data_IF_196156845267
#
_entry.id   IF_196156845267
#
_cell.length_a   1.000
_cell.length_b   1.000
_cell.length_c   1.000
_cell.angle_alpha   90.00
_cell.angle_beta   90.00
_cell.angle_gamma   90.00
#
_symmetry.space_group_name_H-M   'P 1'
#
loop_
_entity.id
_entity.type
_entity.pdbx_description
1 polymer ?
#
# COMPACT_ATOMS: atom_id res chain seq x y z
N UNK A 1 25.95 -2.72 -12.05
CA UNK A 1 25.73 -3.26 -10.67
C UNK A 1 25.25 -2.40 -9.72
N UNK A 2 24.05 -2.63 -9.00
CA UNK A 2 24.06 -1.81 -7.85
C UNK A 2 24.88 -2.40 -6.44
N UNK A 3 24.98 -1.58 -5.74
CA UNK A 3 25.37 -1.76 -4.04
C UNK A 3 24.10 -1.98 -3.06
N UNK A 4 24.20 -2.84 -2.52
CA UNK A 4 23.10 -3.53 -1.23
C UNK A 4 24.39 -3.22 -0.15
N UNK A 5 24.12 -2.67 1.10
CA UNK A 5 24.62 -2.23 1.82
C UNK A 5 23.79 -3.03 2.93
N UNK A 6 24.58 -4.10 3.90
CA UNK A 6 23.82 -5.01 4.83
C UNK A 6 24.88 -4.67 5.97
N UNK A 7 24.06 -4.61 7.55
CA UNK A 7 24.89 -4.74 8.67
C UNK A 7 24.61 -6.01 9.10
N UNK A 8 25.71 -7.06 9.64
CA UNK A 8 25.64 -7.99 10.54
C UNK A 8 25.96 -7.64 12.07
N UNK A 9 25.12 -8.16 12.82
CA UNK A 9 25.61 -7.76 14.53
C UNK A 9 25.74 -9.56 15.21
N UNK A 10 26.86 -9.55 15.04
CA UNK A 10 27.27 -10.71 15.51
C UNK A 10 28.87 -10.73 16.40
N UNK A 11 29.10 -11.62 17.61
CA UNK A 11 29.51 -11.40 18.37
C UNK A 11 31.07 -12.55 17.88
N UNK A 12 29.77 -13.81 17.76
CA UNK A 12 31.23 -14.84 17.60
C UNK A 12 31.99 -14.58 15.83
N UNK A 13 33.26 -14.69 16.25
CA UNK A 13 34.00 -14.15 14.70
C UNK A 13 33.84 -15.50 13.74
N UNK A 14 33.93 -16.63 14.35
CA UNK A 14 33.30 -17.48 13.08
C UNK A 14 31.83 -17.56 12.38
N UNK A 15 31.10 -16.57 13.13
CA UNK A 15 30.03 -16.57 12.36
C UNK A 15 29.97 -15.33 10.99
N UNK A 16 30.83 -14.55 11.68
CA UNK A 16 31.68 -13.68 11.14
C UNK A 16 32.03 -14.17 9.78
N UNK A 17 32.55 -14.47 10.34
CA UNK A 17 33.25 -15.02 9.07
C UNK A 17 33.05 -16.00 8.01
N UNK A 18 32.00 -16.82 8.86
CA UNK A 18 31.19 -17.81 7.52
C UNK A 18 30.18 -16.90 6.81
N UNK A 19 29.67 -15.52 7.53
CA UNK A 19 29.05 -14.96 6.53
C UNK A 19 29.73 -14.24 5.68
N UNK A 20 30.99 -13.53 5.99
CA UNK A 20 31.64 -12.68 4.67
C UNK A 20 32.02 -13.69 3.62
N UNK A 21 32.11 -15.00 3.82
CA UNK A 21 32.62 -15.73 3.01
C UNK A 21 31.50 -15.84 2.27
N UNK A 22 30.30 -16.17 2.22
CA UNK A 22 29.05 -16.10 1.83
C UNK A 22 28.80 -14.89 0.76
N UNK A 23 29.14 -14.10 1.55
CA UNK A 23 28.82 -12.37 0.46
C UNK A 23 30.01 -12.45 -0.38
N UNK A 24 31.25 -12.56 -0.05
CA UNK A 24 32.67 -12.74 -0.92
C UNK A 24 31.59 -14.29 -2.29
N UNK A 25 31.24 -15.10 -1.93
CA UNK A 25 30.95 -16.00 -3.09
C UNK A 25 29.63 -15.55 -3.56
N UNK A 26 28.90 -15.22 -3.11
CA UNK A 26 27.44 -14.12 -3.58
C UNK A 26 28.31 -12.63 -4.87
N UNK A 27 29.11 -12.49 -4.69
CA UNK A 27 29.80 -11.12 -5.20
C UNK A 27 30.72 -11.60 -6.45
N UNK A 28 30.94 -12.71 -6.21
CA UNK A 28 31.86 -13.58 -7.70
C UNK A 28 30.88 -14.09 -8.46
N UNK A 29 29.64 -14.27 -7.94
CA UNK A 29 28.73 -15.11 -9.01
C UNK A 29 27.58 -14.19 -9.20
N UNK A 30 27.45 -12.88 -8.47
CA UNK A 30 26.01 -11.83 -9.11
C UNK A 30 26.56 -10.57 -9.63
N UNK A 31 25.86 -10.56 -10.49
CA UNK A 31 26.19 -9.53 -11.97
C UNK A 31 25.55 -8.63 -11.88
N UNK A 32 24.35 -8.53 -10.74
CA UNK A 32 23.16 -7.39 -10.76
C UNK A 32 23.82 -6.67 -9.80
N UNK A 33 23.88 -7.18 -8.81
CA UNK A 33 24.27 -6.24 -7.29
C UNK A 33 25.68 -7.13 -6.65
N UNK A 34 25.80 -5.57 -5.77
CA UNK A 34 27.06 -6.48 -4.95
C UNK A 34 26.89 -6.42 -3.77
N UNK A 35 26.80 -6.87 -2.53
CA UNK A 35 26.94 -6.99 -1.34
C UNK A 35 27.52 -6.62 -0.71
N UNK A 36 27.88 -5.25 0.04
CA UNK A 36 29.03 -4.35 0.95
C UNK A 36 28.32 -4.59 2.51
N UNK A 37 29.08 -5.66 3.16
CA UNK A 37 28.69 -6.05 4.48
C UNK A 37 29.63 -5.24 5.09
N UNK A 38 28.84 -4.94 6.52
CA UNK A 38 29.78 -4.49 7.34
C UNK A 38 29.26 -5.11 8.67
N UNK A 39 30.53 -5.12 9.44
CA UNK A 39 30.31 -6.14 10.68
C UNK A 39 30.39 -5.32 11.98
N UNK A 40 29.36 -5.82 13.25
CA UNK A 40 30.11 -4.83 14.60
C UNK A 40 29.58 -6.65 15.58
N UNK A 41 30.26 -6.36 16.23
CA UNK A 41 30.41 -7.14 18.10
C UNK A 41 29.63 -7.08 18.50
N UNK A 42 29.02 -6.11 19.14
CA UNK A 42 28.05 -5.35 20.26
C UNK A 42 27.35 -4.26 20.01
N UNK A 43 26.36 -4.11 20.97
CA UNK A 43 25.08 -3.10 21.11
C UNK A 43 26.21 -1.69 20.56
N UNK A 44 26.68 -1.47 21.38
CA UNK A 44 27.50 0.00 21.24
C UNK A 44 27.91 0.34 19.44
N UNK A 45 28.25 -0.21 18.93
CA UNK A 45 29.06 -0.88 17.87
C UNK A 45 27.74 -0.45 16.63
N UNK A 46 26.88 -1.50 17.25
CA UNK A 46 25.74 -1.62 16.09
C UNK A 46 24.97 -0.33 15.89
N UNK A 47 24.85 0.64 16.98
CA UNK A 47 24.37 1.92 17.20
C UNK A 47 25.13 2.99 16.44
N UNK A 48 26.55 2.99 16.60
CA UNK A 48 27.44 3.96 16.41
C UNK A 48 26.93 3.50 14.51
N UNK A 49 27.06 2.58 14.04
CA UNK A 49 26.63 2.24 12.38
C UNK A 49 25.75 2.61 12.03
N UNK A 50 24.37 2.05 12.83
CA UNK A 50 23.07 2.62 12.49
C UNK A 50 22.96 4.00 12.15
N UNK A 51 23.59 4.81 13.28
CA UNK A 51 23.54 6.66 13.09
C UNK A 51 24.49 7.09 11.88
N UNK A 52 25.49 6.32 11.70
CA UNK A 52 26.63 6.89 10.65
C UNK A 52 26.07 6.45 8.78
N UNK A 53 25.56 5.59 9.07
CA UNK A 53 25.27 4.93 7.44
C UNK A 53 24.03 4.27 7.60
N UNK A 54 23.14 4.47 5.93
CA UNK A 54 21.79 3.48 5.67
C UNK A 54 21.96 2.47 5.37
N UNK A 55 21.66 1.49 6.21
CA UNK A 55 21.37 0.14 5.06
C UNK A 55 20.28 -0.30 4.75
N UNK A 56 20.55 -1.31 3.56
CA UNK A 56 19.60 -2.01 3.00
C UNK A 56 19.44 -3.07 3.50
N UNK A 57 19.68 -3.55 4.91
CA UNK A 57 19.04 -4.80 5.53
C UNK A 57 20.07 -5.04 6.63
N UNK A 58 19.48 -5.49 7.61
CA UNK A 58 20.27 -6.01 8.82
C UNK A 58 20.54 -7.26 9.15
N UNK A 59 21.48 -8.22 9.65
CA UNK A 59 20.92 -9.69 10.25
C UNK A 59 21.83 -9.50 11.60
N UNK A 60 21.13 -10.05 12.63
CA UNK A 60 21.14 -9.62 14.16
C UNK A 60 21.16 -11.24 14.58
N UNK A 61 22.00 -11.30 15.45
CA UNK A 61 22.29 -12.60 16.65
C UNK A 61 21.73 -11.97 17.76
N UNK A 62 20.96 -12.90 19.13
CA UNK A 62 20.45 -12.49 19.39
C UNK A 62 20.60 -12.04 21.00
N UNK A 63 21.96 -12.89 20.73
CA UNK A 63 23.21 -12.88 22.17
C UNK A 63 24.59 -12.12 21.60
N UNK A 64 24.42 -11.44 22.19
CA UNK A 64 25.94 -10.63 21.48
C UNK A 64 27.29 -10.17 22.55
N UNK A 65 26.74 -11.11 23.69
CA UNK A 65 27.33 -10.92 24.67
C UNK A 65 27.54 -12.40 25.76
N UNK A 66 28.73 -12.63 26.44
CA UNK A 66 28.91 -13.98 27.63
C UNK A 66 27.74 -13.32 28.68
N UNK A 67 27.30 -12.35 28.59
CA UNK A 67 26.57 -11.72 30.20
C UNK A 67 25.24 -12.07 30.31
N UNK A 68 24.49 -13.29 29.19
CA UNK A 68 23.54 -14.36 29.14
C UNK A 68 22.28 -12.85 29.10
N UNK A 69 21.92 -11.51 28.56
CA UNK A 69 21.57 -11.05 28.40
C UNK A 69 20.98 -11.22 26.95
N UNK A 70 19.77 -11.11 26.48
CA UNK A 70 19.02 -11.08 24.52
C UNK A 70 19.53 -9.27 24.14
N UNK A 71 20.48 -9.03 23.95
CA UNK A 71 21.50 -7.89 23.87
C UNK A 71 21.01 -7.63 22.28
N UNK A 72 20.77 -8.21 21.23
CA UNK A 72 20.00 -7.69 20.00
C UNK A 72 18.17 -7.62 19.97
N UNK A 73 17.40 -7.62 21.25
CA UNK A 73 16.53 -7.01 21.26
C UNK A 73 16.94 -5.58 21.52
N UNK A 74 17.99 -4.76 22.13
CA UNK A 74 18.30 -4.02 22.43
C UNK A 74 18.32 -3.32 20.93
N UNK A 75 19.28 -3.66 19.92
CA UNK A 75 19.87 -3.30 19.17
C UNK A 75 18.49 -3.31 18.03
N UNK A 76 17.17 -3.97 18.40
CA UNK A 76 15.79 -4.34 17.45
C UNK A 76 15.24 -3.09 17.74
N UNK A 77 15.56 -2.49 19.37
CA UNK A 77 14.65 -1.52 20.16
C UNK A 77 15.28 0.00 19.37
N UNK A 78 17.08 -0.08 18.78
CA UNK A 78 17.43 1.22 18.83
C UNK A 78 16.68 1.48 17.28
N UNK A 79 16.80 0.18 16.39
CA UNK A 79 16.30 0.51 14.94
C UNK A 79 14.70 1.03 15.17
N UNK A 80 13.93 0.06 15.93
CA UNK A 80 12.29 0.52 15.81
C UNK A 80 11.98 2.21 16.30
N UNK A 81 13.27 2.86 17.08
CA UNK A 81 13.32 4.06 17.59
C UNK A 81 13.98 5.24 16.72
N UNK A 82 15.17 4.47 15.97
CA UNK A 82 15.85 5.58 14.75
C UNK A 82 14.67 5.91 13.62
N UNK A 83 13.31 5.33 13.44
CA UNK A 83 12.64 5.17 12.57
C UNK A 83 13.07 4.75 11.41
N UNK A 84 14.18 4.09 11.57
CA UNK A 84 14.65 3.41 9.98
C UNK A 84 13.83 2.41 9.52
N UNK A 85 13.22 2.76 8.50
CA UNK A 85 12.73 1.75 7.81
C UNK A 85 13.44 0.34 6.90
N UNK A 86 14.23 -0.18 7.87
CA UNK A 86 15.19 -1.23 7.46
C UNK A 86 14.62 -2.76 7.70
N UNK A 87 14.38 -3.06 6.77
CA UNK A 87 14.56 -5.40 6.76
C UNK A 87 15.19 -5.72 7.59
N UNK A 88 15.03 -6.28 8.71
CA UNK A 88 15.56 -6.93 9.81
C UNK A 88 15.46 -8.50 9.75
N UNK A 89 16.48 -9.33 9.79
CA UNK A 89 16.64 -10.83 9.61
C UNK A 89 17.28 -11.02 11.10
N UNK A 90 16.25 -11.95 11.65
CA UNK A 90 17.47 -12.48 13.12
C UNK A 90 17.88 -13.73 12.89
N UNK A 91 19.02 -13.93 13.26
CA UNK A 91 19.97 -15.42 12.60
C UNK A 91 20.73 -15.68 14.49
N UNK A 92 20.26 -16.27 14.84
CA UNK A 92 20.54 -16.91 16.07
C UNK A 92 19.91 -18.32 16.32
N UNK A 93 21.19 -18.51 17.44
CA UNK A 93 21.13 -20.37 18.20
C UNK A 93 19.81 -20.23 19.37
N UNK A 94 19.20 -19.12 19.59
CA UNK A 94 18.15 -19.12 20.75
C UNK A 94 16.68 -18.21 20.39
N UNK A 95 16.00 -18.74 19.26
CA UNK A 95 14.96 -18.04 18.44
C UNK A 95 13.72 -17.42 19.48
N UNK A 96 13.35 -18.27 20.69
CA UNK A 96 12.64 -17.91 21.14
C UNK A 96 12.31 -17.11 22.14
N UNK A 97 13.84 -15.85 22.27
CA UNK A 97 14.04 -15.03 23.05
C UNK A 97 13.70 -13.59 22.23
N UNK A 98 13.29 -13.92 20.56
CA UNK A 98 13.49 -12.48 19.87
C UNK A 98 12.18 -11.96 20.46
N UNK A 99 11.93 -10.63 20.51
CA UNK A 99 11.24 -10.05 20.19
C UNK A 99 10.33 -9.42 19.00
N UNK A 100 9.18 -10.21 18.45
CA UNK A 100 8.62 -9.64 16.99
C UNK A 100 7.46 -8.51 17.14
N UNK A 101 6.78 -7.99 18.53
CA UNK A 101 5.49 -7.22 18.74
C UNK A 101 5.67 -6.03 17.80
N UNK A 102 5.75 -5.32 16.83
CA UNK A 102 5.68 -4.23 16.32
C UNK A 102 6.98 -3.85 15.86
N UNK A 103 7.26 -4.67 14.80
CA UNK A 103 8.85 -4.51 14.37
C UNK A 103 8.65 -5.11 12.93
N UNK A 104 9.34 -4.85 12.30
CA UNK A 104 9.71 -5.44 10.39
C UNK A 104 10.58 -6.34 10.14
N UNK A 105 10.11 -7.70 11.61
CA UNK A 105 10.96 -8.49 10.93
C UNK A 105 10.96 -8.95 9.70
N UNK A 106 12.41 -9.81 9.02
CA UNK A 106 11.10 -10.18 7.89
C UNK A 106 11.09 -11.92 8.46
N UNK A 107 12.00 -12.34 9.05
CA UNK A 107 12.02 -14.21 9.64
C UNK A 107 13.18 -14.14 10.62
N UNK A 108 12.64 -15.01 11.75
CA UNK A 108 13.56 -15.53 12.79
C UNK A 108 13.95 -16.90 11.98
N UNK A 109 15.45 -17.22 11.80
CA UNK A 109 15.76 -18.64 11.46
C UNK A 109 17.20 -18.63 12.96
N UNK A 110 17.31 -20.25 12.69
CA UNK A 110 17.75 -21.21 14.07
C UNK A 110 19.24 -21.09 13.39
N UNK A 111 19.87 -21.02 14.25
CA UNK A 111 21.31 -21.11 13.80
C UNK A 111 21.77 -22.61 13.74
N UNK A 112 22.09 -23.35 12.71
CA UNK A 112 22.61 -24.91 12.81
C UNK A 112 21.40 -25.71 12.38
N UNK A 113 20.40 -24.88 11.71
CA UNK A 113 18.93 -25.45 11.25
C UNK A 113 19.45 -25.22 9.63
N UNK A 114 18.37 -25.84 8.66
CA UNK A 114 18.39 -25.41 7.15
C UNK A 114 18.74 -24.31 6.33
N UNK A 115 18.79 -23.61 6.89
CA UNK A 115 19.23 -21.90 5.98
C UNK A 115 20.45 -21.51 6.77
N UNK A 116 21.12 -20.86 5.71
CA UNK A 116 22.53 -20.52 5.70
C UNK A 116 22.21 -18.85 5.21
N UNK A 117 23.71 -18.53 5.61
CA UNK A 117 24.03 -16.96 5.29
C UNK A 117 23.81 -16.46 3.84
N UNK A 118 24.01 -17.43 3.21
CA UNK A 118 23.43 -17.16 1.43
C UNK A 118 21.80 -16.58 1.21
N UNK A 119 21.50 -17.68 1.84
CA UNK A 119 20.10 -17.66 1.35
C UNK A 119 19.09 -16.32 2.29
N UNK A 120 19.97 -16.02 3.20
CA UNK A 120 19.71 -14.77 3.76
C UNK A 120 19.81 -13.57 3.08
N UNK A 121 21.23 -13.45 2.10
CA UNK A 121 21.55 -12.78 1.43
C UNK A 121 20.94 -12.76 0.06
N UNK A 122 20.09 -13.95 -0.10
CA UNK A 122 19.50 -13.71 -1.16
C UNK A 122 18.44 -12.92 -1.37
N UNK A 123 17.23 -13.38 0.38
CA UNK A 123 16.27 -13.00 0.67
C UNK A 123 16.17 -11.49 0.77
N UNK A 124 17.36 -10.87 1.30
CA UNK A 124 17.80 -9.51 0.83
C UNK A 124 17.51 -8.68 -0.24
N UNK A 125 18.32 -9.56 -1.29
CA UNK A 125 18.35 -9.22 -2.52
C UNK A 125 17.48 -9.07 -3.17
N UNK A 126 16.06 -10.41 -2.87
CA UNK A 126 15.05 -10.22 -3.55
C UNK A 126 14.03 -8.94 -2.90
N UNK A 127 13.83 -8.19 -2.01
CA UNK A 127 13.81 -7.46 -1.09
C UNK A 127 14.30 -5.92 -1.95
N UNK A 128 15.40 -5.84 -1.62
CA UNK A 128 15.75 -4.34 -2.68
C UNK A 128 15.29 -5.00 -4.04
N UNK A 129 15.22 -5.76 -4.46
CA UNK A 129 15.32 -5.78 -6.19
C UNK A 129 13.45 -4.99 -6.28
N UNK A 130 12.34 -5.09 -5.19
CA UNK A 130 11.15 -4.42 -5.42
C UNK A 130 11.40 -2.66 -5.28
N UNK A 131 12.80 -2.32 -4.83
CA UNK A 131 12.89 -0.78 -4.53
C UNK A 131 12.28 -0.32 -2.88
N UNK A 132 11.87 -1.22 -2.39
CA UNK A 132 11.31 -1.26 -1.13
C UNK A 132 12.25 -0.44 -0.11
N UNK A 133 13.33 -0.50 0.06
CA UNK A 133 14.60 0.65 0.73
C UNK A 133 15.32 1.49 -0.52
N UNK A 134 15.34 1.50 -1.55
CA UNK A 134 15.40 2.72 -2.27
C UNK A 134 14.24 3.60 -2.48
N UNK A 135 13.27 3.46 -1.82
CA UNK A 135 11.74 4.49 -1.52
C UNK A 135 11.53 4.87 -0.60
N UNK A 136 12.22 3.79 0.54
CA UNK A 136 11.49 4.22 2.16
C UNK A 136 12.65 4.17 2.91
N UNK A 137 13.96 3.70 2.33
CA UNK A 137 15.40 3.85 3.03
C UNK A 137 15.21 5.50 3.63
N UNK A 138 16.36 5.61 4.41
CA UNK A 138 16.94 7.11 5.05
C UNK A 138 17.07 8.05 3.96
N UNK A 139 17.38 7.74 2.55
CA UNK A 139 17.90 8.43 1.30
C UNK A 139 16.98 8.44 0.38
N UNK A 140 15.68 7.11 0.49
CA UNK A 140 15.31 7.00 -0.20
C UNK A 140 14.58 8.09 -1.24
N UNK A 141 13.39 7.86 -2.41
CA UNK A 141 13.20 8.85 -3.08
C UNK A 141 12.41 9.55 -2.35
N UNK A 142 11.25 8.72 -1.13
CA UNK A 142 10.39 9.62 -0.76
C UNK A 142 10.88 10.73 0.13
N UNK A 143 12.41 10.54 1.12
CA UNK A 143 12.95 11.63 1.52
C UNK A 143 12.97 13.22 1.03
N UNK A 144 14.01 12.31 -0.32
CA UNK A 144 14.36 13.23 -1.40
C UNK A 144 13.55 14.03 -1.79
N UNK A 145 12.18 13.39 -1.89
CA UNK A 145 10.55 14.04 -2.34
C UNK A 145 10.13 15.13 -1.28
N UNK A 146 10.38 14.73 0.06
CA UNK A 146 9.81 15.80 0.84
C UNK A 146 11.15 16.46 1.28
N UNK A 147 12.41 16.62 1.12
CA UNK A 147 13.10 17.72 1.01
C UNK A 147 12.47 18.52 0.07
N UNK A 148 12.92 17.77 -1.11
CA UNK A 148 12.53 18.76 -2.30
C UNK A 148 11.18 19.89 -2.04
N UNK A 149 10.28 19.20 -1.75
CA UNK A 149 8.65 19.67 -1.42
C UNK A 149 8.47 20.71 -0.20
N UNK A 150 9.06 20.65 0.94
CA UNK A 150 9.87 21.31 2.06
C UNK A 150 10.09 22.29 1.57
N UNK A 151 11.58 22.52 0.79
CA UNK A 151 12.58 23.67 0.38
C UNK A 151 11.71 24.96 -0.88
N UNK A 152 11.14 23.70 -1.67
CA UNK A 152 10.49 24.76 -3.02
C UNK A 152 9.34 24.95 -2.87
N UNK A 153 7.87 24.41 -2.17
CA UNK A 153 6.97 24.42 -1.78
C UNK A 153 6.21 24.85 -0.66
N UNK A 154 6.70 23.79 0.89
CA UNK A 154 6.38 24.33 1.61
C UNK A 154 7.04 25.69 2.46
N UNK A 155 8.13 26.11 2.44
CA UNK A 155 8.69 27.46 3.16
C UNK A 155 8.30 28.40 2.07
N UNK A 156 7.96 28.68 0.63
CA UNK A 156 7.91 29.55 0.14
C UNK A 156 6.35 30.28 0.57
N UNK A 157 5.33 29.17 0.87
CA UNK A 157 3.93 28.78 0.75
C UNK A 157 4.11 29.72 2.08
N UNK A 158 4.67 29.64 2.77
CA UNK A 158 4.46 30.11 4.52
C UNK A 158 5.16 31.55 4.75
N UNK A 159 5.74 31.93 3.52
CA UNK A 159 6.81 33.00 3.44
C UNK A 159 5.56 34.09 2.94
N UNK A 160 4.55 34.09 2.52
CA UNK A 160 3.52 34.65 1.28
C UNK A 160 3.38 36.21 2.32
N UNK A 161 2.95 37.34 1.83
CA UNK A 161 2.51 38.31 2.79
C UNK A 161 1.80 38.76 1.76
N UNK A 162 0.91 39.75 1.63
CA UNK A 162 -0.09 40.58 1.32
C UNK A 162 0.95 41.57 0.32
N UNK A 163 0.27 42.34 -0.50
CA UNK A 163 0.98 43.17 -1.46
C UNK A 163 0.76 44.98 -0.12
N UNK A 164 0.53 44.76 0.87
CA UNK A 164 -0.09 45.74 1.61
C UNK A 164 1.37 45.61 3.29
N UNK A 165 2.19 44.25 3.05
CA UNK A 165 2.96 43.57 4.00
C UNK A 165 2.62 42.71 5.02
N UNK A 166 1.26 42.42 5.13
CA UNK A 166 0.32 41.68 6.22
C UNK A 166 0.69 40.60 5.86
N UNK A 167 1.08 39.97 7.21
CA UNK A 167 1.00 38.18 7.25
C UNK A 167 -0.26 37.52 6.46
N UNK A 168 -0.54 36.95 5.58
CA UNK A 168 -1.30 35.92 4.93
C UNK A 168 -0.64 34.34 4.72
N UNK A 169 -2.16 33.90 4.46
CA UNK A 169 -1.93 32.45 3.99
C UNK A 169 -1.80 31.54 5.54
N UNK A 170 -1.13 30.54 5.49
CA UNK A 170 -0.70 28.94 6.79
C UNK A 170 -0.48 30.46 7.86
N UNK A 171 0.47 31.30 8.17
CA UNK A 171 0.90 31.31 9.37
C UNK A 171 -0.12 32.07 9.88
N UNK A 172 -0.83 33.28 9.37
CA UNK A 172 -2.16 33.57 9.56
C UNK A 172 -3.29 32.61 10.06
N UNK A 173 -3.60 31.66 9.91
CA UNK A 173 -4.74 30.59 9.85
C UNK A 173 -4.09 29.82 11.20
N UNK A 174 -2.68 29.59 11.48
CA UNK A 174 -2.41 29.16 11.98
C UNK A 174 -2.43 29.59 13.63
N UNK A 175 -2.46 31.13 13.80
CA UNK A 175 -2.74 32.03 14.51
C UNK A 175 -4.19 32.18 15.15
N UNK A 176 -5.26 31.05 14.22
CA UNK A 176 -6.81 31.62 14.49
C UNK A 176 -6.86 29.71 15.02
N UNK A 177 -6.57 28.64 14.34
CA UNK A 177 -6.60 27.94 14.45
C UNK A 177 -5.50 26.49 14.13
N UNK A 178 -4.64 26.57 15.32
CA UNK A 178 -3.56 25.59 14.94
C UNK A 178 -3.27 24.52 14.73
N UNK A 179 -3.79 23.49 15.69
CA UNK A 179 -4.30 22.26 15.42
C UNK A 179 -4.65 21.42 13.77
N UNK A 180 -5.91 22.57 13.12
CA UNK A 180 -6.79 22.82 11.46
C UNK A 180 -5.66 22.81 10.65
N UNK A 181 -5.09 23.83 10.79
CA UNK A 181 -4.21 24.22 10.45
C UNK A 181 -2.64 23.21 9.95
N UNK A 182 -1.92 22.76 10.90
CA UNK A 182 -1.34 21.55 10.93
C UNK A 182 -1.98 20.15 10.13
N UNK A 183 -2.95 19.74 10.46
CA UNK A 183 -3.98 18.97 9.25
C UNK A 183 -3.77 19.41 7.84
N UNK A 184 -3.85 21.10 7.87
CA UNK A 184 -4.21 21.31 6.21
C UNK A 184 -2.70 21.72 5.66
N UNK A 185 -1.93 21.90 5.86
CA UNK A 185 -0.27 21.58 5.99
C UNK A 185 -0.06 20.40 5.63
N UNK A 186 -0.67 19.16 6.49
CA UNK A 186 -0.05 18.13 5.88
C UNK A 186 -0.76 17.40 4.40
N UNK A 187 -1.95 17.82 4.88
CA UNK A 187 -2.66 17.30 3.35
C UNK A 187 -1.75 18.68 2.05
N UNK A 188 -1.62 19.43 2.19
CA UNK A 188 -1.13 20.05 1.22
C UNK A 188 0.77 19.58 0.85
N UNK A 189 1.56 18.98 2.18
CA UNK A 189 2.63 18.27 1.54
C UNK A 189 2.18 16.51 0.89
N UNK A 190 1.08 16.42 1.28
CA UNK A 190 0.60 15.11 0.62
C UNK A 190 0.19 15.16 -0.76
N UNK A 191 -0.48 16.15 -0.96
CA UNK A 191 -0.68 16.56 -2.34
C UNK A 191 0.12 16.84 -3.41
N UNK A 192 1.37 17.71 -2.79
CA UNK A 192 2.55 17.56 -3.27
C UNK A 192 3.71 16.17 -4.07
N UNK A 193 3.42 15.55 -3.13
CA UNK A 193 3.85 14.25 -2.97
C UNK A 193 3.04 13.50 -4.79
N UNK A 194 1.75 13.39 -4.45
CA UNK A 194 0.69 12.44 -5.58
C UNK A 194 1.07 13.77 -6.93
N UNK A 195 1.34 14.85 -6.74
CA UNK A 195 1.31 15.73 -8.02
C UNK A 195 3.08 15.19 -8.54
N UNK A 196 3.93 15.05 -7.69
CA UNK A 196 5.01 14.08 -8.62
C UNK A 196 4.99 12.76 -8.78
N UNK A 197 4.07 12.28 -8.14
CA UNK A 197 3.50 10.62 -8.95
C UNK A 197 2.87 10.68 -10.07
N UNK A 198 1.82 11.35 -10.19
CA UNK A 198 0.90 11.66 -11.25
C UNK A 198 1.41 11.61 -12.94
N UNK A 199 2.72 12.61 -12.85
CA UNK A 199 3.35 12.84 -13.96
C UNK A 199 4.02 11.98 -14.71
N UNK A 200 3.48 10.13 -14.27
CA UNK A 200 4.15 8.58 -14.51
C UNK A 200 2.85 8.75 -15.77
N UNK A 201 3.63 8.22 -16.69
CA UNK A 201 2.32 7.26 -18.03
C UNK A 201 2.57 6.02 -17.71
N UNK A 202 3.59 5.48 -17.21
CA UNK A 202 3.03 3.77 -16.82
C UNK A 202 1.87 3.73 -16.60
N UNK A 203 1.74 2.05 -17.23
CA UNK A 203 0.18 1.49 -16.95
C UNK A 203 0.36 0.87 -15.33
N UNK A 204 -0.89 1.45 -14.66
CA UNK A 204 -0.55 0.80 -13.48
C UNK A 204 -0.49 -1.27 -13.55
N UNK A 205 -0.09 -1.67 -12.33
CA UNK A 205 0.11 -2.81 -11.71
C UNK A 205 -1.60 -2.83 -11.04
N UNK A 206 -2.13 -4.40 -11.02
CA UNK A 206 -3.96 -4.33 -10.40
C UNK A 206 -3.65 -4.28 -8.70
N UNK A 207 -2.55 -4.57 -8.30
CA UNK A 207 -2.06 -4.17 -6.54
C UNK A 207 -2.65 -2.32 -6.44
N UNK A 208 -2.25 -1.82 -7.29
CA UNK A 208 -2.15 -0.52 -6.74
C UNK A 208 -3.90 -0.03 -6.94
N UNK A 209 -4.45 -0.38 -7.22
CA UNK A 209 -6.03 -0.23 -7.08
C UNK A 209 -6.60 -0.39 -5.79
N UNK A 210 -6.05 -1.09 -4.40
CA UNK A 210 -6.31 -1.77 -3.69
C UNK A 210 -5.59 -1.04 -2.29
N UNK A 211 -6.07 -0.70 -1.59
CA UNK A 211 -5.37 -0.39 -0.35
C UNK A 211 -5.68 -1.73 0.72
N UNK A 212 -4.68 -2.18 1.57
CA UNK A 212 -4.74 -3.75 2.12
C UNK A 212 -3.55 -3.63 3.01
N UNK A 213 -3.77 -4.18 4.20
CA UNK A 213 -5.17 -3.88 4.88
C UNK A 213 -5.53 -2.51 5.35
N UNK A 214 -6.50 -1.87 5.43
CA UNK A 214 -6.49 -0.55 5.38
C UNK A 214 -6.29 -0.07 6.75
N UNK A 215 -5.95 1.01 7.25
CA UNK A 215 -5.03 1.41 8.33
C UNK A 215 -6.71 1.56 9.68
N UNK A 216 -7.96 1.64 9.01
CA UNK A 216 -8.99 1.37 10.14
C UNK A 216 -10.16 0.97 9.03
N UNK A 217 -11.00 0.28 10.33
CA UNK A 217 -12.01 -0.48 10.32
C UNK A 217 -13.37 0.00 9.53
N UNK A 218 -13.08 1.40 9.67
CA UNK A 218 -14.12 2.29 9.14
C UNK A 218 -14.62 1.77 7.31
N UNK A 219 -15.90 1.72 7.68
CA UNK A 219 -16.70 1.82 6.34
C UNK A 219 -16.80 3.39 5.37
N UNK A 220 -16.22 3.29 4.35
CA UNK A 220 -16.07 4.53 3.63
C UNK A 220 -16.31 4.44 2.29
N UNK A 221 -16.36 5.33 1.78
CA UNK A 221 -16.91 5.12 -0.15
C UNK A 221 -15.68 4.06 -0.88
N UNK A 222 -15.99 3.12 -1.70
CA UNK A 222 -14.94 2.48 -2.41
C UNK A 222 -14.46 1.04 -0.98
N UNK A 223 -14.87 0.78 0.01
CA UNK A 223 -14.80 -0.30 1.09
C UNK A 223 -15.62 -1.20 0.26
N UNK A 224 -14.55 -2.44 0.21
CA UNK A 224 -14.89 -3.54 -0.27
C UNK A 224 -15.84 -4.34 1.19
N UNK A 225 -17.02 -5.09 1.21
CA UNK A 225 -17.50 -5.84 1.75
C UNK A 225 -17.64 -6.84 1.54
N UNK A 226 -17.24 -8.02 2.34
CA UNK A 226 -17.59 -9.34 2.29
C UNK A 226 -19.13 -9.98 3.03
N UNK A 227 -20.03 -10.62 2.08
CA UNK A 227 -21.34 -10.97 3.33
C UNK A 227 -20.68 -12.10 3.67
N UNK A 228 -21.23 -12.24 4.53
CA UNK A 228 -21.18 -13.55 5.93
C UNK A 228 -21.42 -14.86 5.55
N UNK A 229 -22.65 -14.49 5.45
CA UNK A 229 -23.40 -15.99 4.45
C UNK A 229 -22.97 -16.40 3.35
N UNK A 230 -22.55 -15.81 2.16
CA UNK A 230 -21.74 -16.04 0.99
C UNK A 230 -20.37 -15.65 0.64
N UNK A 231 -20.07 -16.09 -0.24
CA UNK A 231 -18.50 -15.95 -0.91
C UNK A 231 -18.70 -14.43 -2.00
N UNK A 232 -20.08 -13.32 -1.66
CA UNK A 232 -19.84 -12.55 -2.42
C UNK A 232 -19.72 -11.12 -1.86
N UNK A 233 -19.07 -10.53 -2.50
CA UNK A 233 -18.74 -9.17 -2.14
C UNK A 233 -19.11 -8.04 -3.07
N UNK A 234 -19.95 -6.79 -2.09
CA UNK A 234 -20.05 -5.79 -2.49
C UNK A 234 -19.01 -4.35 -1.92
N UNK A 235 -19.15 -3.38 -2.98
CA UNK A 235 -18.36 -2.54 -2.84
C UNK A 235 -19.25 -1.22 -2.72
N UNK A 236 -19.13 -0.16 -1.63
CA UNK A 236 -19.67 0.85 -0.81
C UNK A 236 -19.64 2.20 -1.81
N UNK A 237 -20.48 2.83 -1.73
CA UNK A 237 -20.74 3.69 -3.32
C UNK A 237 -21.70 5.01 -2.82
N UNK A 238 -21.85 5.04 -1.82
CA UNK A 238 -22.23 6.08 -1.31
C UNK A 238 -21.36 7.63 -1.68
N UNK A 239 -21.68 8.87 -1.63
CA UNK A 239 -20.96 9.68 -1.57
C UNK A 239 -20.01 9.84 -0.64
N UNK A 240 -18.77 9.93 -0.53
CA UNK A 240 -18.01 10.23 0.23
C UNK A 240 -18.06 11.49 1.87
N UNK A 241 -18.73 12.21 1.36
CA UNK A 241 -19.33 13.40 2.67
C UNK A 241 -20.83 12.84 3.38
N UNK A 242 -21.23 11.94 2.89
CA UNK A 242 -22.30 11.33 3.54
C UNK A 242 -21.48 10.08 4.42
N UNK A 243 -20.63 9.28 4.34
CA UNK A 243 -19.97 8.83 5.40
C UNK A 243 -19.27 9.63 6.66
N UNK A 244 -18.72 10.75 6.08
CA UNK A 244 -18.17 11.69 7.08
C UNK A 244 -18.54 11.42 8.14
N UNK A 245 -17.71 11.38 9.10
CA UNK A 245 -18.22 11.31 11.02
C UNK A 245 -18.47 12.99 11.01
N UNK A 246 -18.99 13.01 12.05
CA UNK A 246 -19.78 14.26 12.70
C UNK A 246 -19.12 14.47 13.98
N UNK A 247 -18.72 16.05 14.71
CA UNK A 247 -18.34 16.04 15.94
C UNK A 247 -18.84 15.72 17.05
N UNK A 248 -20.24 15.36 17.07
CA UNK A 248 -21.80 14.85 17.68
C UNK A 248 -21.26 13.38 17.51
N UNK A 249 -20.52 12.41 16.41
CA UNK A 249 -20.34 11.20 16.27
C UNK A 249 -21.64 10.47 14.98
N UNK A 250 -21.33 9.67 14.62
CA UNK A 250 -22.39 9.09 13.34
C UNK A 250 -21.84 9.87 11.85
N UNK A 251 -22.60 9.66 10.75
CA UNK A 251 -22.61 10.34 9.47
C UNK A 251 -24.12 11.18 9.17
N UNK A 252 -23.71 11.90 8.35
CA UNK A 252 -25.28 12.26 7.42
C UNK A 252 -26.17 11.13 6.72
N UNK A 253 -26.17 9.86 6.80
CA UNK A 253 -26.82 8.96 6.15
C UNK A 253 -26.95 7.49 6.92
N UNK A 254 -28.47 7.28 7.14
CA UNK A 254 -28.74 6.58 8.12
C UNK A 254 -28.54 4.95 7.04
N UNK A 255 -28.16 4.59 5.70
CA UNK A 255 -28.20 3.84 5.02
C UNK A 255 -26.81 3.74 4.28
N UNK A 256 -26.16 2.62 4.17
CA UNK A 256 -24.82 1.94 2.98
C UNK A 256 -25.68 1.84 1.52
N UNK A 257 -24.67 2.25 1.01
CA UNK A 257 -25.47 2.12 -0.23
C UNK A 257 -24.47 1.47 -1.01
N UNK A 258 -24.56 -0.27 -1.68
CA UNK A 258 -23.79 -1.18 -1.63
C UNK A 258 -24.25 -2.02 -3.39
N UNK A 259 -22.93 -1.67 -4.09
CA UNK A 259 -23.26 -2.34 -5.50
C UNK A 259 -22.59 -3.69 -5.43
N UNK A 260 -23.40 -5.01 -5.97
CA UNK A 260 -22.42 -6.31 -6.31
C UNK A 260 -21.63 -6.61 -6.98
N UNK A 261 -20.43 -7.13 -6.80
CA UNK A 261 -19.44 -7.30 -7.20
C UNK A 261 -19.36 -9.03 -7.89
N UNK A 262 -19.76 -8.95 -9.10
CA UNK A 262 -20.05 -10.54 -9.69
C UNK A 262 -18.75 -10.92 -9.97
N UNK A 263 -18.51 -12.31 -10.15
CA UNK A 263 -17.43 -13.07 -10.79
C UNK A 263 -17.80 -13.37 -12.07
N UNK A 264 -16.53 -12.88 -12.81
CA UNK A 264 -16.52 -13.39 -14.40
C UNK A 264 -17.82 -14.21 -15.54
N UNK A 265 -17.56 -15.79 -14.31
CA UNK A 265 -18.07 -16.77 -14.63
C UNK A 265 -20.05 -16.39 -14.80
N UNK A 266 -20.75 -15.74 -13.78
CA UNK A 266 -21.35 -15.01 -14.18
C UNK A 266 -21.83 -14.24 -15.27
N UNK A 267 -20.69 -13.45 -15.76
CA UNK A 267 -21.39 -12.61 -16.49
C UNK A 267 -21.24 -13.42 -17.79
N UNK A 268 -20.42 -14.49 -17.65
CA UNK A 268 -20.53 -14.52 -19.22
C UNK A 268 -20.54 -17.11 -18.78
N UNK A 269 -21.37 -17.16 -18.58
CA UNK A 269 -21.70 -18.67 -17.92
C UNK A 269 -21.52 -19.49 -19.29
N UNK A 270 -21.95 -19.22 -20.37
CA UNK A 270 -22.26 -19.80 -21.73
C UNK A 270 -20.36 -20.17 -21.98
N UNK A 271 -19.25 -19.29 -21.59
CA UNK A 271 -17.69 -19.51 -21.97
C UNK A 271 -17.33 -20.54 -21.73
N UNK A 272 -16.49 -21.39 -21.93
CA UNK A 272 -15.68 -22.54 -21.96
C UNK A 272 -14.11 -22.03 -21.52
N UNK A 273 -14.42 -21.75 -19.99
CA UNK A 273 -12.83 -21.46 -19.37
C UNK A 273 -11.92 -21.99 -19.45
N UNK A 274 -12.09 -23.74 -19.43
CA UNK A 274 -10.84 -24.51 -19.82
C UNK A 274 -10.37 -24.54 -21.38
N UNK A 275 -10.88 -23.98 -22.12
CA UNK A 275 -11.02 -23.73 -23.57
C UNK A 275 -11.33 -22.41 -24.11
N UNK A 276 -11.01 -21.16 -23.86
CA UNK A 276 -11.65 -20.11 -24.30
C UNK A 276 -11.79 -19.78 -25.62
N UNK A 277 -12.38 -19.05 -26.93
CA UNK A 277 -12.35 -19.09 -27.91
C UNK A 277 -11.75 -17.79 -28.40
N UNK A 278 -11.72 -17.57 -30.00
CA UNK A 278 -11.31 -16.25 -30.24
C UNK A 278 -12.00 -14.80 -30.00
N UNK A 279 -13.31 -15.18 -29.43
CA UNK A 279 -14.77 -14.41 -29.30
C UNK A 279 -14.57 -14.26 -28.06
N UNK A 280 -14.84 -15.41 -26.96
CA UNK A 280 -14.71 -14.87 -25.52
C UNK A 280 -13.29 -14.01 -25.17
N UNK A 281 -12.21 -14.36 -25.67
CA UNK A 281 -11.19 -13.15 -25.60
C UNK A 281 -11.67 -11.83 -25.85
N UNK A 282 -11.92 -11.48 -27.07
CA UNK A 282 -12.35 -10.67 -27.71
C UNK A 282 -13.44 -9.55 -26.40
N UNK A 283 -14.54 -10.97 -25.62
CA UNK A 283 -15.58 -9.94 -24.94
C UNK A 283 -14.80 -9.82 -23.35
N UNK A 284 -14.17 -10.57 -23.05
CA UNK A 284 -13.32 -9.97 -21.94
C UNK A 284 -12.50 -9.22 -22.14
N UNK A 285 -11.33 -8.81 -23.56
CA UNK A 285 -10.55 -7.54 -23.78
C UNK A 285 -11.91 -6.03 -23.22
N UNK A 286 -12.81 -6.43 -23.75
CA UNK A 286 -14.09 -5.42 -23.36
C UNK A 286 -14.17 -5.20 -21.99
N UNK A 287 -14.67 -6.17 -21.28
CA UNK A 287 -14.86 -5.58 -19.90
C UNK A 287 -13.14 -5.30 -19.32
N UNK A 288 -11.98 -6.36 -19.47
CA UNK A 288 -10.82 -5.29 -18.64
C UNK A 288 -10.32 -4.21 -19.00
N UNK A 289 -11.02 -3.90 -19.88
CA UNK A 289 -11.08 -2.24 -20.71
C UNK A 289 -11.85 -1.67 -20.27
N UNK A 290 -12.75 -1.88 -19.61
CA UNK A 290 -13.99 -1.17 -18.71
C UNK A 290 -15.24 -0.26 -20.15
N UNK A 291 -15.07 -1.12 -21.30
CA UNK A 291 -15.39 -1.11 -22.68
C UNK A 291 -16.63 -2.10 -22.63
N UNK A 292 -17.36 -2.85 -22.43
CA UNK A 292 -17.85 -3.23 -22.22
C UNK A 292 -19.54 -3.22 -22.41
N UNK A 293 -19.98 -2.28 -21.06
CA UNK A 293 -20.96 -1.86 -21.03
C UNK A 293 -21.15 -0.58 -19.67
N UNK A 294 -22.08 0.13 -20.05
CA UNK A 294 -21.86 1.46 -18.87
C UNK A 294 -22.20 1.07 -18.13
N UNK A 295 -22.48 -0.03 -17.11
CA UNK A 295 -22.59 -0.65 -15.95
C UNK A 295 -22.19 -1.80 -15.41
N UNK A 296 -20.84 -1.82 -15.96
CA UNK A 296 -20.07 -2.81 -15.47
C UNK A 296 -18.55 -2.46 -15.41
N UNK A 297 -17.80 -2.02 -14.10
CA UNK A 297 -16.41 -1.76 -14.13
C UNK A 297 -15.82 -3.21 -13.22
N UNK A 298 -14.54 -3.50 -14.25
CA UNK A 298 -13.44 -4.18 -13.17
C UNK A 298 -12.66 -4.22 -12.35
N UNK A 299 -12.72 -4.69 -11.63
CA UNK A 299 -12.01 -4.91 -10.14
C UNK A 299 -10.81 -6.43 -10.32
N UNK A 300 -9.53 -6.03 -11.15
CA UNK A 300 -8.52 -7.09 -11.17
C UNK A 300 -8.19 -8.31 -10.17
N UNK A 301 -7.94 -9.11 -10.18
CA UNK A 301 -7.67 -10.70 -9.19
C UNK A 301 -6.24 -10.10 -8.97
N UNK A 302 -6.12 -10.30 -7.47
CA UNK A 302 -4.65 -9.86 -6.93
C UNK A 302 -4.69 -10.99 -5.54
N UNK A 303 -4.07 -11.45 -4.68
CA UNK A 303 -3.24 -12.40 -3.89
C UNK A 303 -4.54 -12.31 -2.65
N UNK A 304 -4.63 -11.35 -2.17
CA UNK A 304 -5.53 -11.44 -1.41
C UNK A 304 -6.86 -10.93 -1.44
N UNK A 305 -7.48 -11.12 -2.87
CA UNK A 305 -8.72 -10.49 -2.94
C UNK A 305 -8.55 -11.04 -4.81
N UNK A 306 -9.72 -11.93 -5.16
CA UNK A 306 -10.46 -12.88 -6.23
C UNK A 306 -11.01 -11.84 -7.01
N UNK A 307 -11.00 -10.44 -7.13
CA UNK A 307 -11.59 -9.49 -8.02
C UNK A 307 -13.11 -9.93 -8.66
N UNK A 308 -13.48 -9.30 -9.29
CA UNK A 308 -14.97 -9.65 -9.99
C UNK A 308 -15.28 -8.29 -11.33
N UNK A 309 -16.61 -8.22 -10.77
CA UNK A 309 -16.82 -6.90 -12.25
C UNK A 309 -18.14 -6.46 -11.32
N UNK A 310 -17.83 -5.31 -10.95
CA UNK A 310 -18.77 -4.45 -10.28
C UNK A 310 -20.12 -4.38 -11.07
N UNK A 311 -21.54 -4.22 -10.96
CA UNK A 311 -22.70 -4.34 -11.89
C UNK A 311 -23.29 -3.16 -11.39
N UNK A 312 -23.25 -1.78 -11.77
CA UNK A 312 -24.07 -0.93 -11.65
C UNK A 312 -25.71 -0.86 -11.14
N UNK A 313 -26.05 -2.33 -12.13
CA UNK A 313 -27.85 -2.26 -12.29
C UNK A 313 -27.84 -3.19 -10.79
N UNK A 314 -27.43 -3.76 -9.51
CA UNK A 314 -27.46 -4.41 -8.78
C UNK A 314 -26.90 -3.79 -7.18
N UNK A 315 -27.69 -2.63 -7.26
CA UNK A 315 -27.88 -1.81 -5.98
C UNK A 315 -28.94 -1.95 -5.22
N UNK A 316 -28.34 -1.84 -3.89
CA UNK A 316 -29.09 -2.20 -2.62
C UNK A 316 -28.70 -1.68 -1.55
N UNK A 317 -29.29 -1.40 -0.48
CA UNK A 317 -28.93 -0.58 1.03
C UNK A 317 -29.28 -0.76 2.15
N UNK A 318 -28.49 -0.84 2.88
CA UNK A 318 -28.73 -1.63 4.31
C UNK A 318 -28.31 -0.25 5.02
N UNK A 319 -29.30 -0.61 6.59
CA UNK A 319 -28.49 0.29 7.61
C UNK A 319 -27.38 -0.29 8.42
N UNK A 320 -26.85 0.43 9.30
CA UNK A 320 -25.75 -0.01 10.10
C UNK A 320 -26.02 -0.96 10.67
N UNK A 321 -27.24 -1.55 11.21
CA UNK A 321 -27.07 -2.50 12.05
C UNK A 321 -27.52 -4.03 10.90
N UNK A 322 -27.98 -3.49 9.85
CA UNK A 322 -28.25 -4.76 8.74
C UNK A 322 -26.15 -4.97 8.17
N UNK A 323 -25.82 -4.12 8.04
CA UNK A 323 -24.26 -3.75 7.67
C UNK A 323 -23.56 -5.09 9.22
N UNK A 324 -23.58 -4.90 9.83
CA UNK A 324 -22.73 -5.34 11.11
C UNK A 324 -23.21 -6.73 11.35
N UNK A 325 -24.78 -6.89 10.91
CA UNK A 325 -25.10 -8.15 10.85
C UNK A 325 -24.48 -8.63 9.80
N UNK A 326 -24.86 -8.67 8.31
CA UNK A 326 -24.74 -9.57 7.24
C UNK A 326 -23.44 -9.16 6.55
N UNK A 327 -22.53 -8.53 6.78
CA UNK A 327 -20.72 -8.24 6.27
C UNK A 327 -20.25 -8.46 7.39
N UNK A 328 -19.35 -8.70 6.93
CA UNK A 328 -17.52 -8.61 7.76
C UNK A 328 -17.14 -7.41 7.92
N UNK A 329 -16.11 -6.45 8.55
CA UNK A 329 -15.05 -5.93 8.61
C UNK A 329 -14.50 -5.31 7.12
N UNK A 330 -14.80 -3.99 6.10
CA UNK A 330 -13.94 -4.23 5.74
C UNK A 330 -11.99 -4.29 5.89
N UNK A 331 -12.22 -5.32 4.57
CA UNK A 331 -10.70 -5.24 4.57
C UNK A 331 -10.24 -4.97 3.91
N UNK A 332 -10.60 -4.65 2.60
CA UNK A 332 -10.06 -3.90 1.27
C UNK A 332 -10.99 -2.90 0.85
N UNK A 333 -9.92 -1.45 0.55
CA UNK A 333 -10.40 -0.29 -0.02
C UNK A 333 -9.77 0.05 -0.96
N UNK A 334 -10.80 0.06 -2.41
CA UNK A 334 -10.07 1.22 -3.60
C UNK A 334 -9.55 2.26 -3.31
N UNK A 335 -8.21 2.54 -3.92
CA UNK A 335 -7.25 3.58 -4.01
C UNK A 335 -7.84 4.48 -4.66
N UNK A 336 -7.85 6.01 -4.25
CA UNK A 336 -7.77 7.60 -4.19
C UNK A 336 -8.00 8.02 -5.55
N UNK A 337 -6.84 7.09 -6.46
CA UNK A 337 -6.76 7.34 -8.04
C UNK A 337 -7.74 7.19 -8.70
N UNK A 338 -8.35 5.29 -8.66
CA UNK A 338 -9.09 4.76 -9.58
C UNK A 338 -10.38 4.80 -8.85
N UNK A 339 -10.85 5.48 -7.41
CA UNK A 339 -12.21 5.86 -7.17
C UNK A 339 -13.09 6.45 -7.57
N UNK A 340 -12.55 7.63 -7.97
CA UNK A 340 -12.87 8.62 -8.89
C UNK A 340 -13.20 8.27 -10.23
N UNK A 341 -12.53 7.56 -10.87
CA UNK A 341 -13.07 7.04 -12.12
C UNK A 341 -14.39 6.47 -11.67
N UNK A 342 -14.61 5.16 -10.96
CA UNK A 342 -15.39 4.51 -10.55
C UNK A 342 -16.99 5.19 -9.95
N UNK A 343 -16.56 6.03 -9.31
CA UNK A 343 -17.83 6.75 -8.83
C UNK A 343 -18.14 7.78 -9.96
N UNK A 344 -17.21 8.12 -10.73
CA UNK A 344 -17.79 9.11 -12.25
C UNK A 344 -18.79 8.26 -12.80
N UNK A 345 -18.46 6.85 -13.42
CA UNK A 345 -18.69 5.53 -14.00
C UNK A 345 -20.43 5.58 -13.64
N UNK A 346 -20.09 5.32 -12.52
CA UNK A 346 -21.56 4.69 -11.36
C UNK A 346 -22.15 5.89 -11.57
N UNK A 347 -22.06 7.24 -11.24
CA UNK A 347 -22.77 8.64 -11.44
C UNK A 347 -23.59 8.85 -12.59
N UNK A 348 -22.45 8.55 -14.19
CA UNK A 348 -22.67 8.52 -15.22
C UNK A 348 -23.44 7.91 -15.87
N UNK A 349 -23.56 6.14 -15.37
CA UNK A 349 -24.79 5.58 -15.82
C UNK A 349 -26.09 5.98 -14.99
N UNK A 350 -26.19 6.22 -13.67
CA UNK A 350 -27.60 6.50 -12.80
C UNK A 350 -28.51 7.54 -13.56
N UNK A 351 -27.04 8.87 -14.01
CA UNK A 351 -27.65 9.49 -14.64
C UNK A 351 -28.22 9.84 -15.40
N UNK A 352 -28.24 8.59 -16.55
CA UNK A 352 -28.98 8.66 -18.01
C UNK A 352 -30.73 8.52 -17.77
N UNK A 353 -30.86 9.33 -18.47
CA UNK A 353 -32.15 9.64 -19.34
C UNK A 353 -32.70 8.57 -20.49
N UNK A 354 -33.60 7.44 -20.00
CA UNK A 354 -33.87 6.94 -20.60
C UNK A 354 -34.74 7.42 -21.98
N UNK A 355 -34.29 7.46 -23.41
CA UNK A 355 -35.09 7.65 -24.33
C UNK A 355 -35.70 6.85 -24.83
N UNK A 356 -36.86 7.19 -25.07
CA UNK A 356 -38.02 6.23 -25.69
C UNK A 356 -37.48 5.49 -27.41
N UNK A 357 -37.42 4.76 -27.38
CA UNK A 357 -37.54 4.24 -29.20
C UNK A 357 -38.69 4.67 -29.75
N UNK A 358 -38.63 5.18 -31.24
CA UNK A 358 -39.41 5.49 -32.17
C UNK A 358 -39.81 4.46 -32.62
N UNK A 359 -40.91 4.22 -32.88
CA UNK A 359 -41.70 2.85 -34.05
C UNK A 359 -41.19 3.23 -35.30
N UNK A 360 -40.05 3.29 -35.53
CA UNK A 360 -39.53 3.93 -37.25
C UNK A 360 -40.44 3.09 -38.25
N UNK A 361 -41.20 1.77 -37.86
CA UNK A 361 -42.42 1.11 -38.92
C UNK A 361 -43.19 2.19 -39.12
N UNK A 362 -43.87 2.89 -37.83
CA UNK A 362 -45.00 3.73 -37.87
C UNK A 362 -44.42 5.51 -38.78
N UNK A 363 -43.36 5.68 -38.29
CA UNK A 363 -43.13 6.86 -38.94
C UNK A 363 -42.81 6.98 -40.59
N UNK A 364 -42.49 5.92 -41.29
CA UNK A 364 -42.27 5.87 -42.51
C UNK A 364 -43.99 5.94 -43.42
N UNK A 365 -44.98 5.95 -43.06
CA UNK A 365 -46.56 6.11 -43.55
C UNK A 365 -46.77 7.28 -44.60
N UNK A 366 -46.19 8.67 -44.81
CA UNK A 366 -45.60 9.38 -44.95
C UNK A 366 -44.79 10.10 -45.90
N UNK A 367 -44.55 9.28 -47.04
CA UNK A 367 -44.25 9.24 -48.24
C UNK A 367 -45.26 8.77 -49.49
#
# INVERSE_FOLDING_TARGET
MSDIKLLLVEDSESDQLICQNAVSDFNEDNTEFRVCLEVCGNVTEAEEKLKQSDFDGVIIDMKLTNSGEDEGNQVIEQIKNSFSRIPVVIFTGTPNVAVQHGFPVINIYEKGGDVKYSQIIEEFCGIYRTGLTKILGGKGSIEKMLATIFTENLIPALRTRSSSGKQIGWIKHAESDSPRTEKALLRYTLNHLLLHLDNDINRCYPEEMYIYPPIDERINTGSILKKKDSERYFIVMNPACDLAERGDGGCNTDRALLVEIQPLEEIYPDFNWDNLSRNDRKELQRIYKNNKSLYYHRLPEVEFYPGGVINFRRVSTYTEEEINTSFGIPKIQISAPFLKDMISRFSSYYARQGQPEIDVETDESGT
#
